data_IF_805048749419
#
_entry.id   IF_805048749419
#
_cell.length_a   1.000
_cell.length_b   1.000
_cell.length_c   1.000
_cell.angle_alpha   90.00
_cell.angle_beta   90.00
_cell.angle_gamma   90.00
#
_symmetry.space_group_name_H-M   'P 1'
#
loop_
_entity.id
_entity.type
_entity.pdbx_description
1 polymer ?
#
# COMPACT_ATOMS: atom_id res chain seq x y z
N UNK A 1 32.85 10.05 -5.51
CA UNK A 1 32.54 8.91 -6.49
C UNK A 1 32.59 7.74 -5.58
N UNK A 2 33.64 7.54 -4.62
CA UNK A 2 33.61 6.48 -3.31
C UNK A 2 32.46 6.27 -2.35
N UNK A 3 32.06 7.15 -2.24
CA UNK A 3 30.56 7.92 -1.23
C UNK A 3 29.56 7.30 -1.68
N UNK A 4 29.39 7.58 -3.18
CA UNK A 4 28.19 7.27 -4.44
C UNK A 4 28.44 5.64 -4.38
N UNK A 5 29.92 4.98 -4.47
CA UNK A 5 29.60 3.19 -4.49
C UNK A 5 29.26 2.80 -3.32
N UNK A 6 29.85 3.60 -1.98
CA UNK A 6 29.73 2.73 -0.97
C UNK A 6 28.53 2.99 -0.27
N UNK A 7 27.18 4.08 -1.03
CA UNK A 7 25.81 3.99 -0.74
C UNK A 7 24.75 2.90 -1.74
N UNK A 8 25.53 2.86 -2.87
CA UNK A 8 24.78 1.87 -4.14
C UNK A 8 25.56 0.12 -3.29
N UNK A 9 26.69 0.15 -2.94
CA UNK A 9 26.44 -1.23 -1.99
C UNK A 9 26.44 -1.81 -0.77
N UNK A 10 25.99 -0.40 -0.03
CA UNK A 10 24.73 -0.01 1.16
C UNK A 10 23.93 -0.75 0.94
N UNK A 11 22.65 -0.80 0.24
CA UNK A 11 21.51 -0.71 -0.49
C UNK A 11 21.54 -2.16 -1.36
N UNK A 12 22.59 -2.82 -1.64
CA UNK A 12 22.73 -4.11 -1.85
C UNK A 12 22.93 -4.62 -1.10
N UNK A 13 23.87 -4.48 0.01
CA UNK A 13 24.77 -5.24 0.67
C UNK A 13 23.27 -5.40 2.40
N UNK A 14 22.70 -4.71 2.32
CA UNK A 14 21.21 -5.08 3.28
C UNK A 14 19.78 -4.58 2.25
N UNK A 15 19.68 -5.68 1.87
CA UNK A 15 18.64 -5.67 0.53
C UNK A 15 17.71 -4.81 1.77
N UNK A 16 17.10 -3.55 1.23
CA UNK A 16 16.02 -3.11 1.48
C UNK A 16 15.19 -3.39 0.86
N UNK A 17 13.83 -4.44 1.28
CA UNK A 17 12.64 -4.69 0.33
C UNK A 17 12.36 -3.51 -0.58
N UNK A 18 12.03 -4.31 -1.76
CA UNK A 18 11.52 -3.16 -2.69
C UNK A 18 10.29 -2.25 -2.43
N UNK A 19 9.35 -2.84 -1.34
CA UNK A 19 8.26 -2.23 -0.81
C UNK A 19 8.53 -1.17 0.24
N UNK A 20 9.53 -1.61 1.18
CA UNK A 20 10.41 -1.00 2.30
C UNK A 20 11.02 0.66 1.46
N UNK A 21 11.59 0.01 0.43
CA UNK A 21 11.83 1.77 -0.42
C UNK A 21 10.73 2.45 -1.21
N UNK A 22 9.63 1.93 -1.12
CA UNK A 22 7.89 2.58 -1.75
C UNK A 22 7.60 3.00 -0.80
N UNK A 23 7.66 2.71 0.38
CA UNK A 23 7.17 3.30 1.73
C UNK A 23 8.23 4.62 2.25
N UNK A 24 8.74 4.36 1.87
CA UNK A 24 10.09 5.22 1.94
C UNK A 24 9.94 6.77 1.25
N UNK A 25 9.98 6.12 0.14
CA UNK A 25 9.42 7.16 -1.15
C UNK A 25 8.10 7.97 -1.07
N UNK A 26 7.30 7.24 -0.22
CA UNK A 26 6.03 7.56 -0.09
C UNK A 26 5.76 8.91 1.16
N UNK A 27 6.56 8.46 2.09
CA UNK A 27 6.92 9.13 3.36
C UNK A 27 7.67 10.76 3.23
N UNK A 28 8.67 10.36 2.27
CA UNK A 28 9.64 11.32 2.17
C UNK A 28 8.75 12.16 0.99
N UNK A 29 7.29 11.56 0.37
CA UNK A 29 6.78 12.79 -0.40
C UNK A 29 5.85 13.43 0.40
N UNK A 30 5.14 12.50 1.12
CA UNK A 30 4.21 13.67 2.16
C UNK A 30 4.66 14.44 2.87
N UNK A 31 6.15 14.14 3.83
CA UNK A 31 6.19 15.20 4.40
C UNK A 31 6.76 16.59 3.70
N UNK A 32 7.82 16.29 2.50
CA UNK A 32 7.74 17.39 1.64
C UNK A 32 6.40 18.41 1.10
N UNK A 33 5.03 17.74 1.40
CA UNK A 33 3.97 18.59 0.73
C UNK A 33 3.49 19.25 1.99
N UNK A 34 2.78 18.38 3.37
CA UNK A 34 3.03 18.61 4.67
C UNK A 34 3.40 19.72 5.06
N UNK A 35 4.64 19.72 4.71
CA UNK A 35 5.93 20.92 5.09
C UNK A 35 5.88 21.81 4.29
N UNK A 36 5.44 22.28 3.35
CA UNK A 36 5.02 23.04 2.41
C UNK A 36 3.70 23.82 2.59
N UNK A 37 2.50 22.70 3.06
CA UNK A 37 1.38 23.08 3.70
C UNK A 37 1.06 24.64 5.02
N UNK A 38 2.10 23.59 5.58
CA UNK A 38 2.64 24.07 7.09
C UNK A 38 3.58 25.91 6.94
N UNK A 39 4.31 26.04 6.39
CA UNK A 39 4.87 26.95 6.45
C UNK A 39 4.31 28.08 5.37
N UNK A 40 3.22 27.44 4.47
CA UNK A 40 2.31 29.14 3.63
C UNK A 40 1.60 29.35 4.76
N UNK A 41 1.12 28.77 5.67
CA UNK A 41 -0.03 28.82 7.17
C UNK A 41 0.65 28.95 8.47
N UNK A 42 1.80 29.73 8.41
CA UNK A 42 2.63 29.58 9.45
C UNK A 42 1.62 30.79 10.69
N UNK A 43 1.97 30.46 11.80
CA UNK A 43 1.16 31.18 13.11
C UNK A 43 -0.49 30.94 13.43
N UNK A 44 -0.66 29.72 12.26
CA UNK A 44 -2.21 28.84 12.49
C UNK A 44 -2.22 28.15 13.65
N UNK A 45 -3.01 28.11 14.25
CA UNK A 45 -3.08 26.92 15.35
C UNK A 45 -3.68 25.51 14.75
N UNK A 46 -3.56 24.43 15.09
CA UNK A 46 -3.41 23.28 14.82
C UNK A 46 -4.73 22.99 14.16
N UNK A 47 -6.26 23.64 15.22
CA UNK A 47 -7.21 23.60 14.44
C UNK A 47 -7.93 24.43 13.64
N UNK A 48 -7.13 25.46 13.25
CA UNK A 48 -7.20 26.84 12.43
C UNK A 48 -6.64 26.08 11.15
N UNK A 49 -5.68 25.72 10.90
CA UNK A 49 -4.80 24.58 9.71
C UNK A 49 -5.68 23.93 9.52
N UNK A 50 -5.93 22.59 10.48
CA UNK A 50 -6.90 21.80 9.55
C UNK A 50 -8.24 22.20 9.02
N UNK A 51 -9.17 23.33 9.94
CA UNK A 51 -10.19 23.21 9.52
C UNK A 51 -9.70 24.11 7.77
N UNK A 52 -8.87 24.99 7.51
CA UNK A 52 -8.62 25.52 6.34
C UNK A 52 -8.36 24.44 5.44
N UNK A 53 -7.26 23.14 5.75
CA UNK A 53 -6.77 22.10 4.69
C UNK A 53 -7.87 21.74 4.15
N UNK A 54 -9.01 21.53 5.18
CA UNK A 54 -10.01 20.56 4.13
C UNK A 54 -10.73 21.43 3.60
N UNK A 55 -11.38 23.16 3.48
CA UNK A 55 -11.60 23.90 2.48
C UNK A 55 -10.84 23.66 1.45
N UNK A 56 -9.15 24.13 1.39
CA UNK A 56 -8.20 24.10 0.29
C UNK A 56 -8.15 22.53 -0.07
N UNK A 57 -8.45 21.35 0.51
CA UNK A 57 -8.54 20.15 0.18
C UNK A 57 -9.46 20.09 -1.36
N UNK A 58 -10.38 20.01 -0.91
CA UNK A 58 -12.17 19.90 -0.75
C UNK A 58 -12.31 20.92 -2.05
N UNK A 59 -12.35 22.35 -1.82
CA UNK A 59 -12.60 23.23 -2.95
C UNK A 59 -11.95 23.47 -3.96
N UNK A 60 -10.58 23.68 -3.02
CA UNK A 60 -9.78 24.00 -4.15
C UNK A 60 -8.73 22.83 -4.65
N UNK A 61 -9.07 21.57 -4.63
CA UNK A 61 -8.13 20.54 -4.89
C UNK A 61 -6.78 20.79 -4.86
N UNK A 62 -6.34 21.00 -3.39
CA UNK A 62 -5.01 21.68 -3.19
C UNK A 62 -4.42 20.45 -2.77
N UNK A 63 -3.36 19.98 -3.60
CA UNK A 63 -2.75 18.61 -2.86
C UNK A 63 -2.11 19.09 -1.95
N UNK A 64 -0.94 20.10 -1.22
CA UNK A 64 -0.43 19.86 -0.19
C UNK A 64 -1.54 20.04 0.78
N UNK A 65 -2.94 20.42 0.23
CA UNK A 65 -4.02 20.45 2.05
C UNK A 65 -4.44 19.21 2.00
N UNK A 66 -4.64 18.01 0.78
CA UNK A 66 -4.57 17.16 1.01
C UNK A 66 -3.88 15.97 1.52
N UNK A 67 -2.17 16.06 0.98
CA UNK A 67 -1.44 15.31 1.81
C UNK A 67 -1.34 15.80 2.91
N UNK A 68 -1.36 16.86 3.47
CA UNK A 68 -1.56 17.30 4.84
C UNK A 68 -2.52 16.47 6.15
N UNK A 69 -3.85 16.68 5.29
CA UNK A 69 -4.67 15.69 6.02
C UNK A 69 -4.69 14.45 5.93
N UNK A 70 -3.89 13.70 4.78
CA UNK A 70 -3.67 12.23 4.90
C UNK A 70 -2.40 12.27 5.90
N UNK A 71 -1.71 12.55 6.28
CA UNK A 71 -0.51 12.73 7.00
C UNK A 71 -1.13 12.32 8.44
N UNK A 72 -2.02 13.68 8.66
CA UNK A 72 -2.64 13.76 10.38
C UNK A 72 -3.28 12.84 10.76
N UNK A 73 -4.33 12.32 9.41
CA UNK A 73 -5.38 11.70 9.75
C UNK A 73 -5.42 10.15 9.71
N UNK A 74 -4.65 9.72 8.53
CA UNK A 74 -4.58 8.83 8.15
C UNK A 74 -3.52 7.48 8.57
N UNK A 75 -2.29 8.70 8.88
CA UNK A 75 -1.11 8.16 9.50
C UNK A 75 -0.88 8.23 10.87
N UNK A 76 -1.05 9.36 11.65
CA UNK A 76 -1.08 10.22 12.99
C UNK A 76 -1.82 9.52 13.80
N UNK A 77 -3.34 9.03 13.06
CA UNK A 77 -4.42 9.14 13.89
C UNK A 77 -5.06 9.65 14.62
N UNK A 78 -4.70 10.95 14.33
CA UNK A 78 -5.00 12.10 15.02
C UNK A 78 -6.54 12.99 14.64
N UNK A 79 -7.17 11.90 15.06
CA UNK A 79 -9.18 12.33 15.39
C UNK A 79 -9.73 12.97 16.33
N UNK A 80 -8.64 13.66 17.16
CA UNK A 80 -9.18 14.58 18.37
C UNK A 80 -9.42 16.17 17.70
N UNK A 81 -9.22 16.47 16.10
CA UNK A 81 -9.51 17.62 15.65
C UNK A 81 -10.61 17.74 14.69
N UNK A 82 -11.18 16.21 14.37
CA UNK A 82 -12.22 15.86 13.47
C UNK A 82 -13.09 14.35 14.07
N UNK A 83 -14.11 14.57 15.11
CA UNK A 83 -14.51 13.00 15.71
C UNK A 83 -15.68 12.62 14.70
N UNK A 84 -16.49 13.94 14.07
CA UNK A 84 -17.60 13.43 12.79
C UNK A 84 -17.00 12.24 11.67
N UNK A 85 -17.89 11.32 11.94
CA UNK A 85 -17.06 10.22 10.69
C UNK A 85 -17.73 10.09 9.73
N UNK A 86 -18.93 11.02 9.55
CA UNK A 86 -19.26 11.05 8.20
C UNK A 86 -18.29 12.39 7.50
N UNK A 87 -18.03 13.50 8.27
CA UNK A 87 -16.65 14.10 7.46
C UNK A 87 -15.55 13.34 7.24
N UNK A 88 -15.24 12.76 8.04
CA UNK A 88 -13.92 12.11 7.61
C UNK A 88 -14.24 10.77 6.46
N UNK A 89 -15.24 10.38 6.44
CA UNK A 89 -15.76 9.76 5.15
C UNK A 89 -15.31 10.22 4.12
N UNK A 90 -15.49 11.46 3.72
CA UNK A 90 -15.79 12.67 2.83
C UNK A 90 -14.15 13.13 2.59
N UNK A 91 -13.69 13.20 3.89
CA UNK A 91 -12.17 13.51 3.56
C UNK A 91 -11.27 12.62 2.87
N UNK A 92 -11.39 11.60 3.42
CA UNK A 92 -10.79 10.07 2.75
C UNK A 92 -11.39 10.19 1.25
N UNK A 93 -12.33 10.71 1.33
CA UNK A 93 -12.59 10.34 -0.09
C UNK A 93 -12.01 11.05 -1.17
N UNK A 94 -12.20 12.36 -0.90
CA UNK A 94 -11.77 13.54 -1.52
C UNK A 94 -10.30 13.42 -1.85
N UNK A 95 -9.67 13.00 -0.87
CA UNK A 95 -8.18 12.91 -1.02
C UNK A 95 -7.88 11.77 -1.91
N UNK A 96 -8.46 10.75 -2.00
CA UNK A 96 -8.57 9.51 -2.85
C UNK A 96 -8.34 10.18 -4.32
N UNK A 97 -9.59 10.76 -4.45
CA UNK A 97 -10.06 11.19 -5.97
C UNK A 97 -8.82 12.07 -6.45
N UNK A 98 -8.43 13.44 -5.54
CA UNK A 98 -7.77 14.68 -5.96
C UNK A 98 -6.17 14.02 -6.30
N UNK A 99 -6.03 13.47 -5.65
CA UNK A 99 -4.71 12.35 -5.74
C UNK A 99 -4.78 11.71 -6.89
N UNK A 100 -5.15 10.96 -7.46
CA UNK A 100 -6.21 9.63 -8.24
C UNK A 100 -5.68 10.73 -9.79
N UNK A 101 -6.17 11.60 -9.82
CA UNK A 101 -6.49 12.84 -11.01
C UNK A 101 -5.39 13.76 -11.38
N UNK A 102 -4.61 13.28 -10.20
CA UNK A 102 -3.67 14.55 -10.62
C UNK A 102 -2.37 14.23 -11.87
N UNK A 103 -1.42 15.16 -12.17
CA UNK A 103 -1.13 15.06 -13.28
C UNK A 103 0.26 15.06 -13.45
N UNK A 104 0.62 15.36 -12.29
CA UNK A 104 2.29 15.02 -11.66
C UNK A 104 2.63 13.62 -12.22
N UNK A 105 3.27 13.51 -13.47
CA UNK A 105 3.83 12.55 -14.05
C UNK A 105 4.97 11.74 -13.24
N UNK A 106 5.26 12.43 -12.39
CA UNK A 106 6.66 12.49 -11.79
C UNK A 106 6.72 11.02 -10.41
N UNK A 107 5.29 11.70 -10.03
CA UNK A 107 4.52 11.20 -8.09
C UNK A 107 3.18 10.32 -8.42
N UNK A 108 2.56 10.18 -9.93
CA UNK A 108 1.86 9.40 -10.39
C UNK A 108 1.27 7.91 -9.57
N UNK A 109 2.61 7.16 -9.21
CA UNK A 109 2.66 6.41 -8.66
C UNK A 109 2.18 6.26 -7.45
N UNK A 110 2.86 7.36 -6.59
CA UNK A 110 2.94 7.73 -5.02
C UNK A 110 1.50 8.40 -4.42
N UNK A 111 0.75 8.63 -5.79
CA UNK A 111 -0.16 9.52 -5.25
C UNK A 111 -1.35 8.47 -5.77
N UNK A 112 -0.87 7.62 -6.69
CA UNK A 112 -2.55 6.11 -6.86
C UNK A 112 -2.16 5.44 -5.39
N UNK A 113 -1.61 5.50 -4.63
CA UNK A 113 -1.14 4.72 -3.80
C UNK A 113 -1.80 5.16 -2.57
N UNK A 114 -1.39 6.73 -2.24
CA UNK A 114 -2.05 7.52 -1.03
C UNK A 114 -4.02 7.44 -1.33
N UNK A 115 -3.54 7.61 -2.86
CA UNK A 115 -5.34 7.40 -3.11
C UNK A 115 -6.01 5.97 -2.67
N UNK A 116 -5.69 5.49 -3.13
CA UNK A 116 -6.03 3.89 -2.70
C UNK A 116 -6.49 3.29 -1.17
N UNK A 117 -5.02 4.38 -0.80
CA UNK A 117 -5.09 3.88 0.77
C UNK A 117 -6.39 5.02 1.69
N UNK A 118 -6.60 5.73 1.10
CA UNK A 118 -7.45 6.76 1.26
C UNK A 118 -8.86 6.08 1.19
N UNK A 119 -9.07 5.20 -0.15
CA UNK A 119 -10.40 5.19 -0.17
C UNK A 119 -10.49 3.82 0.71
N UNK A 120 -9.48 2.90 0.75
CA UNK A 120 -9.79 2.12 1.77
C UNK A 120 -10.36 2.25 2.82
N UNK A 121 -9.31 3.63 3.78
CA UNK A 121 -9.97 3.94 5.15
C UNK A 121 -11.35 4.47 5.18
N UNK A 122 -11.89 5.35 4.29
CA UNK A 122 -13.28 5.67 3.83
C UNK A 122 -13.85 4.43 3.55
N UNK A 123 -13.99 3.05 3.47
CA UNK A 123 -14.95 1.69 3.46
C UNK A 123 -14.30 1.52 4.65
N UNK A 124 -13.72 1.42 4.88
CA UNK A 124 -13.09 0.96 6.40
C UNK A 124 -14.35 1.76 7.81
N UNK A 125 -14.23 3.14 7.35
CA UNK A 125 -15.49 3.50 8.19
C UNK A 125 -16.85 3.74 8.13
N UNK A 126 -17.05 3.21 6.36
CA UNK A 126 -18.43 3.39 5.85
C UNK A 126 -18.95 2.08 6.67
N UNK A 127 -17.83 0.76 6.89
CA UNK A 127 -18.42 -0.39 7.31
C UNK A 127 -18.98 -0.59 8.35
N UNK A 128 -18.00 0.61 9.41
CA UNK A 128 -18.03 0.83 10.85
C UNK A 128 -19.42 1.57 11.30
N UNK A 129 -19.88 2.80 10.07
CA UNK A 129 -20.83 3.18 10.41
C UNK A 129 -22.57 2.41 10.40
N UNK A 130 -22.43 1.34 8.96
CA UNK A 130 -23.16 0.57 8.57
C UNK A 130 -23.70 -0.71 9.51
N UNK A 131 -22.70 -1.20 10.77
CA UNK A 131 -22.82 -1.86 11.92
C UNK A 131 -23.45 -1.24 12.74
N UNK A 132 -23.23 -0.50 12.57
CA UNK A 132 -23.90 0.61 14.20
C UNK A 132 -25.42 1.39 13.87
N UNK A 133 -25.36 1.89 12.46
CA UNK A 133 -26.80 2.94 12.24
C UNK A 133 -27.96 1.80 11.75
N UNK A 134 -28.97 2.13 12.31
CA UNK A 134 -30.35 1.25 11.90
C UNK A 134 -30.98 2.72 10.61
N UNK A 135 -30.81 3.55 10.68
CA UNK A 135 -31.15 5.12 9.76
C UNK A 135 -31.07 4.24 8.43
N UNK A 136 -32.73 4.21 7.71
CA UNK A 136 -32.76 3.16 6.15
C UNK A 136 -32.31 4.00 5.44
N UNK A 137 -31.91 5.45 5.32
CA UNK A 137 -31.35 6.64 4.34
C UNK A 137 -30.38 6.45 4.49
N UNK A 138 -29.27 6.80 5.79
CA UNK A 138 -27.95 6.52 5.69
C UNK A 138 -27.39 5.49 5.16
N UNK A 139 -28.13 4.51 5.73
CA UNK A 139 -27.83 3.00 5.19
C UNK A 139 -27.71 2.68 3.30
N UNK A 140 -28.93 3.53 2.94
CA UNK A 140 -28.80 3.29 1.50
C UNK A 140 -28.01 4.34 0.86
N UNK A 141 -27.67 5.50 1.19
CA UNK A 141 -26.54 6.43 0.71
C UNK A 141 -25.09 5.82 1.14
N UNK A 142 -24.63 5.48 2.33
CA UNK A 142 -23.79 4.64 2.73
C UNK A 142 -23.02 3.05 1.48
N UNK A 143 -24.24 2.66 1.48
CA UNK A 143 -24.06 1.61 0.04
C UNK A 143 -23.25 1.46 -1.22
N UNK A 144 -24.04 2.69 -1.63
CA UNK A 144 -23.44 3.30 -2.53
C UNK A 144 -21.98 4.26 -2.52
N UNK A 145 -21.83 4.65 -1.59
CA UNK A 145 -20.38 5.21 -0.87
C UNK A 145 -19.43 3.98 -1.32
N UNK A 146 -20.06 2.97 -0.44
CA UNK A 146 -19.66 1.85 -0.35
C UNK A 146 -19.01 0.86 -1.85
N UNK A 147 -19.95 0.81 -2.85
CA UNK A 147 -19.57 0.47 -3.29
C UNK A 147 -18.83 1.11 -4.69
N UNK A 148 -18.69 2.22 -4.72
CA UNK A 148 -17.51 3.33 -5.50
C UNK A 148 -16.01 3.35 -4.53
N UNK A 149 -15.96 3.22 -3.25
CA UNK A 149 -14.79 3.10 -2.58
C UNK A 149 -14.16 1.30 -3.05
N UNK A 150 -15.04 0.45 -2.78
CA UNK A 150 -14.94 -0.74 -3.02
C UNK A 150 -14.40 -1.10 -4.84
N UNK A 151 -14.92 -0.22 -5.80
CA UNK A 151 -15.06 -0.25 -7.22
C UNK A 151 -13.30 0.43 -7.25
N UNK A 152 -12.76 0.98 -6.84
CA UNK A 152 -11.46 1.74 -6.64
C UNK A 152 -10.15 0.63 -6.13
N UNK A 153 -10.99 0.23 -4.72
CA UNK A 153 -10.41 -0.67 -4.47
C UNK A 153 -9.84 -1.75 -4.78
N UNK A 154 -10.76 -2.12 -5.37
CA UNK A 154 -10.93 -3.50 -6.39
C UNK A 154 -10.18 -3.38 -7.27
N UNK A 155 -10.52 -1.89 -8.36
CA UNK A 155 -9.57 -1.67 -9.31
C UNK A 155 -8.21 -1.38 -8.72
N UNK A 156 -7.64 -1.24 -7.43
CA UNK A 156 -6.02 -1.95 -7.12
C UNK A 156 -6.19 -3.23 -6.79
N UNK A 157 -6.86 -4.12 -6.23
CA UNK A 157 -6.80 -5.27 -5.88
C UNK A 157 -6.63 -6.35 -7.25
N UNK A 158 -7.12 -5.71 -8.18
CA UNK A 158 -7.17 -5.77 -9.73
C UNK A 158 -5.69 -5.35 -10.48
N UNK A 159 -4.59 -5.12 -9.97
CA UNK A 159 -3.51 -5.29 -9.81
C UNK A 159 -3.40 -6.26 -10.86
N UNK A 160 -2.18 -5.91 -11.22
CA UNK A 160 -2.68 -7.53 -12.31
C UNK A 160 -2.18 -9.08 -12.07
N UNK A 161 -2.89 -10.05 -11.59
CA UNK A 161 -2.74 -10.57 -10.73
C UNK A 161 -3.96 -11.70 -11.09
N UNK A 162 -3.67 -12.28 -12.16
CA UNK A 162 -4.06 -13.84 -12.65
C UNK A 162 -5.67 -13.95 -11.69
N UNK A 163 -6.47 -13.21 -12.79
CA UNK A 163 -8.14 -13.63 -12.85
C UNK A 163 -7.63 -15.07 -13.23
N UNK A 164 -8.47 -16.20 -12.84
CA UNK A 164 -8.54 -17.52 -13.71
C UNK A 164 -7.14 -17.73 -13.78
N UNK A 165 -6.18 -17.31 -13.09
CA UNK A 165 -4.61 -17.89 -13.53
C UNK A 165 -4.03 -17.48 -14.69
N UNK A 166 -4.45 -16.52 -15.02
CA UNK A 166 -4.16 -15.24 -16.35
C UNK A 166 -3.87 -14.05 -15.92
N UNK A 167 -2.51 -13.27 -16.12
CA UNK A 167 -1.89 -12.26 -15.70
C UNK A 167 -2.61 -11.28 -16.65
N UNK A 168 -3.46 -10.38 -16.33
CA UNK A 168 -4.60 -9.41 -16.80
C UNK A 168 -3.49 -8.43 -17.16
N UNK A 169 -2.89 -7.90 -17.03
CA UNK A 169 -1.72 -6.33 -17.87
C UNK A 169 -0.51 -7.23 -17.24
N UNK A 170 0.66 -6.14 -17.83
CA UNK A 170 1.98 -6.35 -17.24
C UNK A 170 2.63 -5.19 -17.12
N UNK A 171 1.44 -3.98 -17.19
CA UNK A 171 1.78 -2.81 -16.04
C UNK A 171 1.55 -2.82 -14.84
N UNK A 172 2.58 -3.57 -14.33
CA UNK A 172 2.63 -3.48 -12.50
C UNK A 172 2.99 -2.21 -12.37
N UNK A 173 1.87 -1.54 -11.17
CA UNK A 173 2.30 -0.93 -9.98
C UNK A 173 3.39 -1.19 -9.23
N UNK A 174 4.22 -1.29 -8.81
CA UNK A 174 5.50 -1.48 -7.52
C UNK A 174 4.23 -1.21 -6.13
N UNK A 175 4.48 -0.69 -5.79
CA UNK A 175 3.65 -0.78 -4.32
C UNK A 175 2.13 -1.28 -4.22
N UNK A 176 1.60 -1.07 -5.49
CA UNK A 176 -0.02 -2.19 -5.73
C UNK A 176 0.54 -3.86 -5.09
N UNK A 177 1.76 -3.92 -5.46
CA UNK A 177 2.21 -5.33 -5.33
C UNK A 177 2.47 -5.74 -3.88
N UNK A 178 3.52 -4.36 -3.17
CA UNK A 178 3.73 -4.19 -1.92
C UNK A 178 2.69 -3.86 -1.37
N UNK A 179 1.44 -3.75 -0.81
CA UNK A 179 0.40 -3.30 -0.19
C UNK A 179 -0.36 -4.91 -0.27
N UNK A 180 -0.01 -5.88 -1.08
CA UNK A 180 -0.67 -7.53 -1.14
C UNK A 180 0.24 -8.26 -0.05
N UNK A 181 1.95 -8.12 -0.52
CA UNK A 181 2.94 -8.64 0.34
C UNK A 181 2.83 -8.74 1.89
N UNK A 182 2.39 -7.43 2.56
CA UNK A 182 1.79 -7.43 3.52
C UNK A 182 0.94 -8.48 3.98
N UNK A 183 -0.24 -8.19 3.62
CA UNK A 183 -1.66 -8.79 3.62
C UNK A 183 -1.36 -10.06 3.74
N UNK A 184 -0.51 -10.65 4.70
CA UNK A 184 -0.93 -12.17 4.87
C UNK A 184 -2.18 -12.33 5.72
N UNK A 185 -2.99 -13.22 4.98
CA UNK A 185 -3.53 -14.18 6.04
C UNK A 185 -4.98 -14.13 6.45
N UNK A 186 -6.05 -13.67 5.47
CA UNK A 186 -7.56 -13.65 6.58
C UNK A 186 -8.43 -14.66 5.52
N UNK A 187 -8.10 -14.76 4.66
CA UNK A 187 -9.44 -15.62 3.63
C UNK A 187 -8.40 -16.97 2.97
N UNK A 188 -8.71 -18.79 2.78
CA UNK A 188 -8.39 -19.51 2.55
C UNK A 188 -7.60 -19.57 1.07
N UNK A 189 -8.97 -18.70 -0.16
CA UNK A 189 -9.46 -18.67 -1.36
C UNK A 189 -7.84 -17.68 -1.66
N UNK A 190 -7.20 -17.10 -0.93
CA UNK A 190 -6.23 -15.89 -1.19
C UNK A 190 -5.02 -15.90 -1.48
N UNK A 191 -4.73 -17.62 -1.36
CA UNK A 191 -3.51 -18.20 -0.85
C UNK A 191 -2.97 -18.65 -2.13
N UNK A 192 -3.10 -19.18 -3.19
CA UNK A 192 -3.19 -19.07 -4.38
C UNK A 192 -2.73 -18.14 -5.19
N UNK A 193 -3.59 -16.84 -5.17
CA UNK A 193 -3.17 -15.38 -5.58
C UNK A 193 -2.01 -14.78 -4.74
N UNK A 194 -1.92 -14.86 -3.63
CA UNK A 194 -0.76 -14.70 -2.82
C UNK A 194 0.52 -15.08 -2.82
N UNK A 195 0.50 -16.32 -3.82
CA UNK A 195 1.75 -17.34 -4.55
C UNK A 195 2.05 -16.68 -5.71
N UNK A 196 1.26 -16.10 -6.93
CA UNK A 196 1.25 -15.43 -7.80
C UNK A 196 2.28 -14.20 -7.76
N UNK A 197 1.86 -13.33 -6.92
CA UNK A 197 2.17 -12.49 -6.38
C UNK A 197 3.52 -12.05 -5.80
N UNK A 198 4.12 -12.47 -4.75
CA UNK A 198 5.35 -12.89 -4.61
C UNK A 198 6.30 -13.65 -5.25
N UNK A 199 5.78 -14.47 -6.21
CA UNK A 199 6.42 -14.93 -7.52
C UNK A 199 7.17 -13.83 -8.42
N UNK A 200 6.03 -13.25 -8.85
CA UNK A 200 6.11 -12.09 -9.80
C UNK A 200 6.98 -10.98 -9.21
N UNK A 201 6.97 -11.17 -7.73
CA UNK A 201 8.38 -9.82 -7.12
C UNK A 201 9.23 -9.63 -6.89
N UNK A 202 9.40 -11.55 -6.53
CA UNK A 202 10.64 -12.11 -6.67
C UNK A 202 11.50 -12.21 -8.33
N UNK A 203 10.68 -12.96 -8.95
CA UNK A 203 11.18 -13.08 -10.28
C UNK A 203 11.53 -11.63 -11.48
N UNK A 204 10.52 -10.51 -11.14
CA UNK A 204 10.90 -9.63 -11.65
C UNK A 204 11.65 -8.74 -10.90
N UNK A 205 11.34 -7.73 -9.18
CA UNK A 205 11.71 -7.23 -8.69
C UNK A 205 13.13 -7.70 -7.49
N UNK A 206 13.30 -9.27 -7.72
CA UNK A 206 14.60 -9.71 -6.57
C UNK A 206 13.92 -9.64 -4.92
N UNK A 207 12.66 -9.00 -5.19
CA UNK A 207 12.74 -8.92 -3.40
C UNK A 207 12.52 -10.14 -3.09
N UNK A 208 13.69 -9.66 -1.96
CA UNK A 208 14.37 -11.46 -1.12
C UNK A 208 12.86 -11.76 -0.22
N UNK A 209 12.29 -10.49 0.27
CA UNK A 209 10.99 -11.32 1.59
C UNK A 209 10.48 -12.15 0.35
N UNK A 210 10.06 -11.73 -0.75
CA UNK A 210 9.09 -11.97 -1.06
C UNK A 210 9.50 -13.48 -1.75
N UNK A 211 10.80 -13.66 -2.35
CA UNK A 211 11.58 -14.73 -2.51
C UNK A 211 11.31 -16.44 -1.03
N UNK A 212 11.67 -15.46 -0.20
CA UNK A 212 11.60 -16.35 0.80
C UNK A 212 10.06 -16.77 0.85
N UNK A 213 8.47 -15.89 1.03
CA UNK A 213 7.13 -16.72 0.92
C UNK A 213 7.34 -17.56 0.16
N UNK A 214 7.96 -17.12 -1.56
CA UNK A 214 7.38 -18.23 -1.85
C UNK A 214 8.11 -19.95 -2.22
N UNK A 215 9.47 -19.62 -1.70
CA UNK A 215 9.96 -21.02 -1.06
C UNK A 215 9.20 -21.76 -0.18
N UNK A 216 8.62 -21.21 1.12
CA UNK A 216 8.02 -21.37 1.82
C UNK A 216 6.20 -22.04 1.41
N UNK A 217 5.86 -21.66 0.28
CA UNK A 217 4.54 -21.75 -0.02
C UNK A 217 4.69 -23.31 -1.25
N UNK A 218 6.14 -23.45 -1.82
CA UNK A 218 6.52 -24.54 -2.41
C UNK A 218 6.83 -25.89 -1.19
N UNK A 219 7.86 -25.75 -0.17
CA UNK A 219 7.93 -26.08 1.19
C UNK A 219 6.86 -26.73 1.29
N UNK A 220 5.73 -26.24 1.50
CA UNK A 220 4.64 -26.50 2.48
C UNK A 220 3.01 -26.36 1.51
N UNK A 221 2.92 -26.75 0.48
CA UNK A 221 2.20 -27.35 -0.65
C UNK A 221 1.40 -26.14 -0.91
N UNK A 222 0.89 -24.73 0.42
CA UNK A 222 -0.12 -23.68 0.17
C UNK A 222 -0.27 -23.17 -1.16
N UNK A 223 -1.65 -23.20 -1.69
CA UNK A 223 -1.65 -22.42 -3.02
C UNK A 223 -0.81 -23.34 -4.34
N UNK A 224 0.03 -23.91 -3.97
CA UNK A 224 0.57 -24.50 -5.02
C UNK A 224 1.05 -26.18 -4.52
N UNK A 225 1.31 -26.93 -5.51
CA UNK A 225 1.75 -28.60 -5.22
C UNK A 225 3.22 -28.66 -4.11
N UNK A 226 3.68 -29.17 -3.30
CA UNK A 226 4.71 -29.53 -2.59
C UNK A 226 5.72 -29.49 -3.53
N UNK A 227 6.89 -28.76 -3.38
CA UNK A 227 8.12 -28.98 -4.49
C UNK A 227 9.19 -28.76 -3.88
N UNK A 228 10.23 -29.29 -2.88
CA UNK A 228 11.24 -29.24 -2.31
C UNK A 228 12.42 -28.59 -3.19
N UNK A 229 12.50 -28.72 -4.88
CA UNK A 229 13.77 -28.16 -5.77
C UNK A 229 13.30 -26.69 -5.93
N UNK A 230 11.95 -26.27 -5.79
CA UNK A 230 11.50 -25.22 -6.40
C UNK A 230 11.89 -24.40 -4.92
N UNK A 231 10.89 -24.57 -3.16
CA UNK A 231 11.20 -24.27 -2.65
C UNK A 231 12.67 -23.66 -1.90
N UNK A 232 13.80 -25.41 -2.43
CA UNK A 232 15.25 -24.27 -2.27
C UNK A 232 15.65 -23.69 -2.97
N UNK A 233 15.20 -23.32 -3.99
CA UNK A 233 15.73 -22.36 -5.44
C UNK A 233 15.39 -21.05 -5.28
N UNK A 234 13.78 -21.03 -4.52
CA UNK A 234 13.23 -19.54 -3.67
C UNK A 234 14.29 -18.88 -2.77
N UNK A 235 14.38 -19.92 -1.58
CA UNK A 235 15.04 -20.00 -0.46
C UNK A 235 16.54 -18.94 -0.82
N UNK A 236 17.33 -19.97 -2.01
CA UNK A 236 18.57 -19.53 -2.11
C UNK A 236 18.40 -17.87 -3.02
N UNK A 237 17.75 -18.09 -3.56
CA UNK A 237 17.40 -16.79 -4.39
C UNK A 237 17.70 -15.59 -3.11
N UNK A 238 16.31 -15.91 -1.79
CA UNK A 238 15.96 -14.95 -0.93
C UNK A 238 17.35 -14.61 -0.06
N UNK A 239 18.22 -15.78 0.21
CA UNK A 239 19.75 -15.74 1.10
C UNK A 239 20.74 -14.84 -0.03
N UNK A 240 20.67 -14.86 -1.51
CA UNK A 240 21.28 -14.15 -1.97
C UNK A 240 21.02 -12.89 -2.14
N UNK A 241 19.79 -12.54 -1.61
CA UNK A 241 19.65 -10.94 -1.95
C UNK A 241 19.27 -11.03 0.09
N UNK A 242 20.11 -11.28 0.64
CA UNK A 242 20.31 -10.82 1.99
C UNK A 242 19.37 -11.13 3.04
N UNK A 243 18.22 -12.16 2.56
CA UNK A 243 17.51 -12.54 3.82
C UNK A 243 17.67 -13.66 4.29
N UNK A 244 18.10 -13.66 5.72
CA UNK A 244 18.74 -14.54 6.46
C UNK A 244 17.33 -16.36 6.97
N UNK A 245 16.41 -15.90 6.60
CA UNK A 245 15.38 -16.69 6.64
C UNK A 245 15.37 -17.53 5.60
N UNK A 246 15.70 -16.93 4.38
CA UNK A 246 15.96 -17.41 3.13
C UNK A 246 17.28 -18.54 3.15
N UNK A 247 18.46 -18.02 3.91
CA UNK A 247 19.61 -18.78 4.27
C UNK A 247 19.17 -20.33 5.08
N UNK A 248 18.84 -19.64 5.85
CA UNK A 248 18.13 -21.02 6.61
C UNK A 248 17.14 -22.09 6.28
N UNK A 249 16.31 -21.45 5.46
CA UNK A 249 15.39 -22.47 4.39
C UNK A 249 15.92 -23.19 3.52
N UNK A 250 16.96 -22.46 2.85
CA UNK A 250 17.89 -22.45 2.10
C UNK A 250 18.62 -24.21 2.14
N UNK A 251 19.24 -24.11 3.52
CA UNK A 251 20.12 -24.90 4.57
C UNK A 251 19.48 -26.40 5.02
N UNK A 252 18.19 -25.47 5.33
CA UNK A 252 17.27 -26.91 6.08
C UNK A 252 16.75 -27.97 4.57
N UNK A 253 17.44 -27.41 3.60
CA UNK A 253 16.27 -28.19 2.26
C UNK A 253 17.59 -28.53 1.83
N UNK A 254 18.72 -28.38 1.96
CA UNK A 254 20.10 -29.32 1.46
C UNK A 254 20.15 -30.53 0.87
N UNK A 255 19.45 -31.37 2.43
CA UNK A 255 19.09 -32.99 2.60
C UNK A 255 18.08 -33.19 1.91
N UNK A 256 17.41 -32.46 0.53
CA UNK A 256 16.30 -33.16 -0.11
C UNK A 256 16.63 -32.75 -1.38
#
# INVERSE_FOLDING_TARGET
>A
MRIILALFIYIYAFGIDVCKEKEIEMSIYINKYTNAYENKNLGYSEEKLYKKSFSDCYDKKNKEACLYIYNNFAIDGNFKIESNIFNLITIMTYVGLTLDIDKDKKYKEINRLIALDSWKKASELIDFVLSETNDTKTIEGLKLLKEMSDFEINRAYACPLYYNDKLQSDAIDMPCACKKNTAFLLEPDTIRRAFLNLKLLCDKYKDSASCWGVGGLYENGKGVRINFKQAKKYYGLACDGGYQLGCDGYKRLMEY
#
